data_IF_497197058356
#
_entry.id   IF_497197058356
#
_cell.length_a   1.000
_cell.length_b   1.000
_cell.length_c   1.000
_cell.angle_alpha   90.00
_cell.angle_beta   90.00
_cell.angle_gamma   90.00
#
_symmetry.space_group_name_H-M   'P 1'
#
loop_
_entity.id
_entity.type
_entity.pdbx_description
1 polymer ?
#
# COMPACT_ATOMS: atom_id res chain seq x y z
N UNK A 1 -14.24 15.60 -9.81
CA UNK A 1 -14.18 13.60 -9.35
C UNK A 1 -13.93 13.40 -7.76
N UNK A 2 -12.73 13.63 -7.33
CA UNK A 2 -12.66 13.46 -5.57
C UNK A 2 -13.69 13.79 -4.55
N UNK A 3 -13.93 15.27 -4.80
CA UNK A 3 -14.94 16.21 -4.31
C UNK A 3 -16.32 15.32 -4.34
N UNK A 4 -16.84 14.73 -5.54
CA UNK A 4 -17.69 14.14 -5.78
C UNK A 4 -18.17 13.07 -5.65
N UNK A 5 -17.33 11.82 -5.49
CA UNK A 5 -17.32 10.77 -5.01
C UNK A 5 -16.53 10.68 -3.45
N UNK A 6 -16.60 11.66 -2.85
CA UNK A 6 -16.05 11.79 -1.30
C UNK A 6 -17.39 10.95 -0.11
N UNK A 7 -18.80 11.38 -0.77
CA UNK A 7 -19.81 10.80 -0.08
C UNK A 7 -20.20 9.69 -0.17
N UNK A 8 -19.47 9.08 -1.10
CA UNK A 8 -19.24 7.31 -1.63
C UNK A 8 -18.63 6.73 -0.83
N UNK A 9 -17.47 7.67 -0.03
CA UNK A 9 -16.40 6.57 0.57
C UNK A 9 -15.03 6.75 -0.06
N UNK A 10 -15.02 7.36 -1.52
CA UNK A 10 -13.64 7.41 -2.59
C UNK A 10 -12.86 8.69 -2.00
N UNK A 11 -11.70 8.57 -1.53
CA UNK A 11 -10.71 9.71 -1.20
C UNK A 11 -9.43 9.57 -2.62
N UNK A 12 -9.34 10.79 -3.08
CA UNK A 12 -7.80 11.33 -3.59
C UNK A 12 -6.78 11.40 -2.41
N UNK A 13 -5.58 11.01 -2.47
CA UNK A 13 -4.41 11.59 -2.07
C UNK A 13 -3.47 12.42 -3.02
N UNK A 14 -3.31 13.32 -3.34
CA UNK A 14 -1.88 13.68 -3.71
C UNK A 14 -0.48 13.51 -2.78
N UNK A 15 0.56 12.61 -3.40
CA UNK A 15 1.83 12.42 -2.76
C UNK A 15 2.33 13.08 -3.83
N UNK A 16 3.03 14.23 -3.59
CA UNK A 16 4.36 14.87 -3.94
C UNK A 16 6.14 14.36 -3.17
N UNK A 17 6.55 13.94 -4.41
CA UNK A 17 8.11 13.25 -4.16
C UNK A 17 9.27 13.98 -4.32
N UNK A 18 9.43 14.75 -3.58
CA UNK A 18 10.74 15.10 -3.84
C UNK A 18 10.95 17.15 -3.59
N UNK A 19 9.81 17.29 -4.10
CA UNK A 19 9.59 18.66 -4.05
C UNK A 19 9.74 19.35 -2.86
N UNK A 20 10.19 20.89 -2.56
CA UNK A 20 10.01 21.63 -1.38
C UNK A 20 8.43 21.87 -0.89
N UNK A 21 8.26 21.99 0.12
CA UNK A 21 7.06 22.85 0.59
C UNK A 21 6.51 23.85 0.45
N UNK A 22 7.41 24.75 -0.23
CA UNK A 22 6.88 26.33 -1.02
C UNK A 22 6.32 26.15 -2.16
N UNK A 23 7.49 25.15 -3.12
CA UNK A 23 7.35 24.51 -4.44
C UNK A 23 5.54 23.89 -4.44
N UNK A 24 5.62 22.89 -3.58
CA UNK A 24 4.31 22.38 -3.71
C UNK A 24 2.91 23.07 -3.42
N UNK A 25 3.19 24.05 -2.21
CA UNK A 25 1.82 24.83 -1.51
C UNK A 25 1.76 25.50 -2.79
N UNK A 26 2.32 26.53 -3.49
CA UNK A 26 2.34 27.38 -4.49
C UNK A 26 1.23 26.64 -6.08
N UNK A 27 2.12 25.39 -6.13
CA UNK A 27 1.37 24.87 -7.28
C UNK A 27 0.05 23.83 -6.89
N UNK A 28 -0.32 23.76 -5.80
CA UNK A 28 -1.71 23.29 -5.40
C UNK A 28 -2.55 24.50 -5.34
N UNK A 29 -2.24 25.51 -5.01
CA UNK A 29 -2.71 26.83 -4.57
C UNK A 29 -3.03 27.13 -6.47
N UNK A 30 -2.15 27.09 -7.54
CA UNK A 30 -2.35 27.82 -8.74
C UNK A 30 -3.01 26.73 -10.07
N UNK A 31 -3.12 25.55 -9.12
CA UNK A 31 -3.89 24.60 -10.10
C UNK A 31 -5.21 24.00 -9.02
N UNK A 32 -5.47 24.76 -8.23
CA UNK A 32 -6.73 24.27 -7.36
C UNK A 32 -7.00 23.25 -6.97
N UNK A 33 -6.18 22.48 -6.66
CA UNK A 33 -6.17 21.24 -5.84
C UNK A 33 -7.24 20.95 -5.31
N UNK A 34 -8.24 19.96 -4.82
CA UNK A 34 -9.07 19.75 -3.81
C UNK A 34 -8.97 18.52 -3.25
N UNK A 35 -8.05 17.76 -3.56
CA UNK A 35 -7.46 16.35 -2.75
C UNK A 35 -6.67 16.98 -1.69
N UNK A 36 -6.60 16.30 -0.60
CA UNK A 36 -5.44 16.37 0.27
C UNK A 36 -3.92 16.19 -0.53
N UNK A 37 -3.03 16.62 -0.07
CA UNK A 37 -1.91 16.89 -0.60
C UNK A 37 -0.41 16.15 0.96
N UNK A 38 0.12 15.54 0.36
CA UNK A 38 0.90 14.83 1.47
C UNK A 38 2.64 14.65 0.40
N UNK A 39 3.45 15.67 1.79
CA UNK A 39 4.46 15.62 1.05
C UNK A 39 5.58 14.64 1.50
N UNK A 40 6.01 13.70 0.77
CA UNK A 40 7.38 12.86 0.77
C UNK A 40 8.41 13.30 0.86
N UNK A 41 9.08 13.73 1.48
CA UNK A 41 10.53 14.42 1.05
C UNK A 41 11.56 13.40 1.31
N UNK A 42 11.52 12.26 2.11
CA UNK A 42 12.23 11.33 2.17
C UNK A 42 12.17 10.01 1.74
N UNK A 43 11.22 10.11 0.65
CA UNK A 43 10.76 8.89 -0.24
C UNK A 43 10.16 8.22 0.78
N UNK A 44 9.60 8.19 1.96
CA UNK A 44 8.81 6.63 2.31
C UNK A 44 7.77 5.99 1.94
N UNK A 45 6.92 6.90 1.52
CA UNK A 45 5.65 6.50 0.97
C UNK A 45 5.88 6.02 -0.45
N UNK A 46 6.60 6.53 -1.23
CA UNK A 46 7.39 6.30 -2.50
C UNK A 46 7.94 5.07 -2.49
N UNK A 47 9.12 4.57 -1.40
CA UNK A 47 9.39 2.91 -1.24
C UNK A 47 8.51 2.10 -0.94
N UNK A 48 7.59 2.49 0.15
CA UNK A 48 7.15 1.57 0.55
C UNK A 48 5.80 1.10 -0.35
N UNK A 49 5.43 2.07 -1.41
CA UNK A 49 4.31 1.79 -2.66
C UNK A 49 5.25 1.28 -3.73
N UNK A 50 6.88 1.33 -3.70
CA UNK A 50 7.14 0.56 -4.73
C UNK A 50 7.24 1.73 -6.06
N UNK A 51 6.96 3.13 -5.90
CA UNK A 51 7.34 4.12 -7.06
C UNK A 51 8.28 3.63 -7.52
N UNK A 52 8.26 3.54 -8.99
CA UNK A 52 9.43 3.88 -9.43
C UNK A 52 9.85 4.84 -10.74
N UNK A 53 8.67 5.66 -10.82
CA UNK A 53 8.57 6.32 -12.13
C UNK A 53 6.99 7.64 -11.89
N UNK A 54 6.91 8.98 -12.12
CA UNK A 54 5.92 9.97 -11.61
C UNK A 54 5.30 9.77 -13.10
N UNK A 55 3.87 10.23 -13.32
CA UNK A 55 3.20 10.25 -11.74
C UNK A 55 3.01 8.25 -11.77
N UNK A 56 2.70 8.26 -10.60
CA UNK A 56 2.53 6.74 -10.61
C UNK A 56 0.71 6.65 -9.23
N UNK A 57 -0.40 6.00 -9.74
CA UNK A 57 -1.25 5.84 -9.34
C UNK A 57 -1.75 4.64 -8.45
N UNK A 58 -1.88 4.40 -7.47
CA UNK A 58 -2.02 3.03 -6.71
C UNK A 58 -3.59 2.86 -5.91
N UNK A 59 -4.02 2.55 -6.94
CA UNK A 59 -5.65 1.99 -6.60
C UNK A 59 -5.41 1.31 -5.21
N UNK A 60 -6.60 1.18 -4.00
CA UNK A 60 -6.55 1.05 -2.68
C UNK A 60 -8.19 0.52 -2.52
N UNK A 61 -8.17 -1.10 -2.04
CA UNK A 61 -9.50 -1.09 -1.64
C UNK A 61 -10.19 -0.80 -0.59
N UNK A 62 -11.33 -1.00 0.26
CA UNK A 62 -11.76 -0.73 1.51
C UNK A 62 -11.10 -1.41 2.06
N UNK A 63 -10.80 -3.09 1.83
CA UNK A 63 -10.37 -3.87 2.76
C UNK A 63 -8.72 -2.82 3.57
N UNK A 64 -8.43 -1.98 2.52
CA UNK A 64 -7.09 -1.48 2.50
C UNK A 64 -6.04 -2.10 1.78
N UNK A 65 -6.03 -2.92 1.22
CA UNK A 65 -5.60 -3.81 0.13
C UNK A 65 -5.30 -2.98 -1.53
N UNK A 66 -4.06 -3.16 -1.23
CA UNK A 66 -3.87 -2.39 -2.79
C UNK A 66 -4.09 -3.77 -4.23
N UNK A 67 -4.90 -3.02 -5.09
CA UNK A 67 -5.98 -3.72 -5.76
C UNK A 67 -4.78 -3.49 -7.46
N UNK A 68 -4.66 -2.19 -7.53
CA UNK A 68 -3.71 -2.42 -8.71
C UNK A 68 -2.70 -1.36 -9.00
N UNK A 69 -1.97 -1.01 -9.49
CA UNK A 69 -0.72 0.21 -9.42
C UNK A 69 -0.61 0.88 -10.46
N UNK A 70 -0.77 1.83 -11.43
CA UNK A 70 -1.05 2.37 -12.38
C UNK A 70 0.46 3.63 -12.63
N UNK A 71 1.54 2.87 -13.50
CA UNK A 71 2.49 3.86 -13.84
C UNK A 71 2.28 4.61 -14.98
N UNK A 72 2.45 5.95 -15.14
CA UNK A 72 2.74 6.82 -15.88
C UNK A 72 1.06 7.83 -16.29
N UNK A 73 0.95 8.79 -17.12
CA UNK A 73 -0.05 9.98 -17.20
C UNK A 73 -1.37 9.03 -17.89
N UNK A 74 -2.53 9.19 -17.45
CA UNK A 74 -3.91 8.90 -17.75
C UNK A 74 -4.79 9.42 -17.40
N UNK A 75 -6.39 9.78 -18.27
CA UNK A 75 -7.14 10.37 -18.24
C UNK A 75 -8.15 9.65 -16.81
N UNK A 76 -8.27 9.94 -15.72
CA UNK A 76 -8.76 9.33 -14.66
C UNK A 76 -10.18 10.05 -14.30
N UNK A 77 -10.34 11.54 -14.81
CA UNK A 77 -11.29 12.48 -15.38
C UNK A 77 -11.99 12.10 -16.44
N UNK A 78 -11.29 10.75 -17.24
CA UNK A 78 -12.23 11.05 -18.49
C UNK A 78 -13.62 9.74 -18.44
N UNK A 79 -14.26 9.37 -18.89
CA UNK A 79 -15.42 8.61 -19.48
C UNK A 79 -14.82 7.09 -18.76
N UNK A 80 -13.58 6.26 -19.28
CA UNK A 80 -12.83 5.17 -18.69
C UNK A 80 -12.54 4.89 -17.19
N UNK A 81 -11.80 6.38 -17.06
CA UNK A 81 -11.38 6.50 -15.52
C UNK A 81 -12.64 6.41 -14.86
N UNK A 82 -13.60 7.29 -14.95
CA UNK A 82 -14.65 7.87 -14.33
C UNK A 82 -15.77 6.37 -13.81
N UNK A 83 -15.56 5.26 -15.38
CA UNK A 83 -16.73 4.58 -15.45
C UNK A 83 -15.88 3.35 -14.25
N UNK A 84 -14.38 3.17 -14.44
CA UNK A 84 -13.99 2.41 -13.30
C UNK A 84 -14.06 2.84 -11.63
N UNK A 85 -13.59 3.72 -11.61
CA UNK A 85 -13.95 4.37 -10.46
C UNK A 85 -15.42 4.63 -9.71
N UNK A 86 -15.99 4.81 -10.48
CA UNK A 86 -17.75 4.58 -9.84
C UNK A 86 -18.28 3.18 -9.91
N UNK A 87 -17.28 2.16 -10.59
CA UNK A 87 -17.64 0.36 -10.27
C UNK A 87 -16.99 0.51 -8.96
N UNK A 88 -15.60 0.64 -8.61
CA UNK A 88 -15.03 0.44 -7.40
C UNK A 88 -15.81 0.80 -6.03
N UNK A 89 -16.24 2.02 -6.20
CA UNK A 89 -16.76 2.56 -4.83
C UNK A 89 -18.29 1.99 -4.84
N UNK A 90 -18.94 1.89 -5.75
CA UNK A 90 -20.25 1.17 -6.25
C UNK A 90 -20.41 -0.21 -5.08
N UNK A 91 -19.00 -1.12 -5.89
CA UNK A 91 -18.56 -3.21 -5.67
C UNK A 91 -18.38 -2.58 -3.93
N UNK A 92 -17.60 -1.86 -3.27
CA UNK A 92 -17.18 -1.41 -2.00
C UNK A 92 -18.17 -1.14 -0.98
N UNK A 93 -19.47 -1.09 -2.07
CA UNK A 93 -21.00 -0.52 -0.37
C UNK A 93 -21.63 -1.64 -0.57
N UNK A 94 -21.83 -3.01 -1.58
CA UNK A 94 -22.42 -3.80 -2.45
C UNK A 94 -21.87 -5.02 -1.19
N UNK A 95 -20.77 -4.96 -1.26
CA UNK A 95 -19.70 -5.96 0.44
C UNK A 95 -20.34 -5.68 1.49
N UNK A 96 -20.60 -3.73 1.64
CA UNK A 96 -21.13 -3.56 3.13
C UNK A 96 -22.61 -4.19 2.97
N UNK A 97 -23.12 -4.06 2.26
CA UNK A 97 -24.87 -4.46 2.47
C UNK A 97 -24.99 -6.03 2.67
N UNK A 98 -24.49 -6.62 2.65
CA UNK A 98 -24.36 -8.18 2.97
C UNK A 98 -23.92 -8.44 4.08
N UNK A 99 -23.45 -7.60 5.22
CA UNK A 99 -22.99 -7.97 6.67
C UNK A 99 -24.47 -8.37 7.14
N UNK A 100 -25.38 -9.80 6.62
CA UNK A 100 -25.60 -9.82 7.83
C UNK A 100 -25.25 -10.58 9.05
N UNK A 101 -25.90 -11.04 10.28
CA UNK A 101 -25.46 -11.33 11.87
C UNK A 101 -24.48 -12.18 11.59
N UNK A 102 -23.25 -11.95 12.04
CA UNK A 102 -22.37 -13.05 11.95
C UNK A 102 -21.46 -12.81 13.14
N UNK A 103 -21.73 -13.81 14.00
CA UNK A 103 -21.34 -14.43 15.34
C UNK A 103 -21.74 -13.85 16.73
N UNK A 104 -22.33 -13.57 17.34
CA UNK A 104 -22.66 -14.26 18.63
C UNK A 104 -22.25 -15.36 18.81
N UNK A 105 -21.08 -15.95 19.14
CA UNK A 105 -20.26 -17.12 19.71
C UNK A 105 -20.72 -17.34 20.60
N UNK A 106 -21.71 -17.60 21.57
CA UNK A 106 -21.64 -17.95 22.85
C UNK A 106 -20.81 -18.98 23.37
N UNK A 107 -19.98 -18.35 23.79
CA UNK A 107 -18.75 -18.73 24.86
C UNK A 107 -19.53 -19.69 25.75
N UNK A 108 -20.04 -20.86 25.19
CA UNK A 108 -19.92 -22.23 26.41
C UNK A 108 -19.01 -22.70 27.12
N UNK A 109 -18.61 -21.94 28.26
CA UNK A 109 -18.00 -22.82 29.12
C UNK A 109 -17.94 -24.10 29.10
N UNK A 110 -16.67 -24.80 28.74
CA UNK A 110 -15.80 -26.53 28.55
C UNK A 110 -14.60 -26.31 29.92
N UNK A 111 -14.73 -27.74 30.48
CA UNK A 111 -13.92 -27.46 31.78
C UNK A 111 -12.48 -27.37 31.84
N UNK A 112 -11.53 -26.47 32.11
CA UNK A 112 -10.38 -26.62 32.56
C UNK A 112 -9.52 -27.73 32.48
N UNK A 113 -8.37 -27.90 31.67
CA UNK A 113 -7.34 -28.83 31.33
C UNK A 113 -6.60 -28.59 32.56
N UNK A 114 -6.32 -28.99 33.43
CA UNK A 114 -5.49 -28.75 34.33
C UNK A 114 -4.72 -29.64 34.72
N UNK A 115 -3.41 -30.08 34.68
CA UNK A 115 -1.99 -31.21 35.31
C UNK A 115 -1.74 -31.28 33.87
N UNK A 116 -0.31 -31.00 33.89
CA UNK A 116 0.45 -31.85 33.60
C UNK A 116 2.12 -31.44 34.19
N UNK A 117 2.60 -32.57 35.16
CA UNK A 117 3.26 -32.15 36.50
C UNK A 117 4.72 -32.27 35.16
N UNK A 118 6.37 -31.33 36.38
CA UNK A 118 7.16 -31.57 35.89
C UNK A 118 7.88 -32.78 36.07
N UNK A 119 8.86 -33.28 35.28
CA UNK A 119 9.98 -34.09 35.37
C UNK A 119 11.20 -33.71 34.79
N UNK A 120 12.88 -33.13 35.63
CA UNK A 120 13.38 -32.97 35.07
C UNK A 120 14.27 -34.39 34.64
N UNK A 121 14.91 -33.61 33.87
CA UNK A 121 15.91 -34.94 33.10
C UNK A 121 17.37 -33.91 32.04
N UNK A 122 18.18 -33.56 32.48
CA UNK A 122 19.80 -33.36 31.86
C UNK A 122 19.61 -32.68 30.65
N UNK A 123 21.19 -32.34 30.43
CA UNK A 123 21.80 -31.41 29.42
C UNK A 123 22.19 -31.63 27.91
N UNK A 124 22.59 -30.99 27.00
CA UNK A 124 22.80 -31.17 26.22
C UNK A 124 24.11 -31.73 25.01
N UNK A 125 23.82 -31.82 23.72
CA UNK A 125 25.34 -31.50 23.00
C UNK A 125 24.36 -31.58 21.29
N UNK A 126 25.10 -30.34 21.04
CA UNK A 126 24.89 -29.96 19.48
C UNK A 126 25.80 -30.91 18.52
N UNK A 127 25.72 -31.54 17.74
CA UNK A 127 26.46 -31.34 16.21
C UNK A 127 25.53 -30.74 14.50
N UNK A 128 26.55 -29.39 14.48
CA UNK A 128 26.12 -29.01 13.18
C UNK A 128 27.12 -29.04 12.07
N UNK A 129 26.96 -29.50 11.02
CA UNK A 129 27.85 -29.58 9.92
C UNK A 129 27.42 -28.02 8.78
N UNK A 130 28.71 -27.45 9.18
CA UNK A 130 29.45 -26.21 8.62
C UNK A 130 29.64 -26.69 6.47
N UNK A 131 28.97 -25.81 5.90
CA UNK A 131 29.88 -25.85 4.61
C UNK A 131 29.73 -24.39 3.90
N UNK A 132 30.55 -23.29 4.05
CA UNK A 132 30.70 -22.40 2.96
C UNK A 132 31.30 -22.35 1.94
N UNK A 133 31.70 -21.39 1.19
CA UNK A 133 31.55 -20.09 1.08
C UNK A 133 30.99 -19.40 -0.37
N UNK A 134 30.99 -18.22 0.54
CA UNK A 134 30.53 -17.03 -0.42
C UNK A 134 31.85 -16.82 -1.55
N UNK A 135 31.59 -16.42 -3.08
CA UNK A 135 32.15 -15.74 -3.64
C UNK A 135 31.64 -14.46 -3.88
N UNK A 136 32.36 -13.14 -3.39
CA UNK A 136 32.54 -11.95 -3.82
C UNK A 136 32.72 -11.81 -5.26
N UNK A 137 32.04 -11.05 -6.31
CA UNK A 137 32.49 -10.75 -7.83
C UNK A 137 31.54 -9.67 -8.14
N UNK A 138 32.64 -8.35 -7.75
CA UNK A 138 32.27 -6.95 -8.20
C UNK A 138 32.52 -6.56 -9.33
N UNK A 139 31.32 -6.39 -10.52
CA UNK A 139 31.33 -5.59 -11.50
C UNK A 139 30.29 -5.01 -11.39
N UNK A 140 30.99 -3.23 -11.57
CA UNK A 140 30.56 -2.11 -11.89
C UNK A 140 30.24 -1.92 -13.60
N UNK A 141 28.87 -1.58 -13.86
CA UNK A 141 28.97 -0.86 -14.97
C UNK A 141 27.23 0.06 -15.19
N UNK A 142 27.60 1.45 -15.11
CA UNK A 142 28.01 2.08 -16.25
C UNK A 142 26.84 3.16 -16.88
N UNK A 143 26.20 3.67 -16.63
CA UNK A 143 25.37 4.76 -16.80
C UNK A 143 25.45 5.66 -18.07
N UNK A 144 24.95 4.97 -19.49
CA UNK A 144 25.13 6.26 -20.44
C UNK A 144 24.28 6.88 -20.83
N UNK A 145 24.02 8.33 -20.91
CA UNK A 145 22.56 8.79 -21.46
C UNK A 145 23.12 9.25 -22.72
N UNK A 146 21.79 8.99 -23.49
CA UNK A 146 21.42 8.99 -24.48
C UNK A 146 20.20 10.17 -24.66
N UNK A 147 21.16 11.73 -25.89
CA UNK A 147 19.90 12.41 -26.35
C UNK A 147 18.93 12.40 -26.65
N UNK A 148 18.17 13.32 -26.28
CA UNK A 148 16.51 14.13 -26.70
C UNK A 148 16.46 14.56 -28.35
N UNK A 149 15.81 13.78 -29.61
CA UNK A 149 15.28 14.61 -30.35
C UNK A 149 14.00 14.99 -30.54
#
# INVERSE_FOLDING_TARGET
>A
MAKELAPDGFTAVLVDVGEDATTVAREVKARGYSAPVVLDPDMRVARAYVVRATPTVVLIGRDGRVLTTAVGPRSWTGPEGRALIRRLVAGGRAARGIQGPSHTARMTTGPSCETAKTVSGRSPTNANPTIGPHHEGAASSGFQSAPAA
#
